data_IF_029961730157
#
_entry.id   IF_029961730157
#
_cell.length_a   1.000
_cell.length_b   1.000
_cell.length_c   1.000
_cell.angle_alpha   90.00
_cell.angle_beta   90.00
_cell.angle_gamma   90.00
#
_symmetry.space_group_name_H-M   'P 1'
#
loop_
_entity.id
_entity.type
_entity.pdbx_description
1 polymer ?
#
# COMPACT_ATOMS: atom_id res chain seq x y z
N UNK A 1 5.55 5.39 10.02
CA UNK A 1 4.91 6.53 8.71
C UNK A 1 4.17 6.58 7.95
N UNK A 2 3.49 7.83 7.48
CA UNK A 2 2.75 7.62 6.45
C UNK A 2 3.32 9.10 5.73
N UNK A 3 3.97 8.40 4.42
CA UNK A 3 4.19 9.67 3.19
C UNK A 3 2.80 10.54 2.91
N UNK A 4 3.35 11.17 1.75
CA UNK A 4 2.30 11.99 1.43
C UNK A 4 1.09 11.07 -0.20
N UNK A 5 -0.08 11.45 -0.18
CA UNK A 5 -1.16 11.11 -1.21
C UNK A 5 -0.85 9.48 -1.15
N UNK A 6 -1.08 9.12 -0.10
CA UNK A 6 -1.48 7.81 0.69
C UNK A 6 -2.71 7.40 0.15
N UNK A 7 -3.09 6.19 -0.26
CA UNK A 7 -4.10 5.47 -0.67
C UNK A 7 -4.57 4.61 -0.18
N UNK A 8 -5.71 4.78 1.06
CA UNK A 8 -6.37 3.48 1.72
C UNK A 8 -7.58 2.99 0.97
N UNK A 9 -8.01 1.38 0.79
CA UNK A 9 -9.12 1.31 0.63
C UNK A 9 -9.70 0.79 2.13
N UNK A 10 -11.00 0.47 1.24
CA UNK A 10 -11.57 0.26 2.96
C UNK A 10 -11.28 -1.50 3.55
N UNK A 11 -11.19 -1.11 4.88
CA UNK A 11 -11.10 -2.08 5.97
C UNK A 11 -9.76 -2.36 5.81
N UNK A 12 -8.48 -1.32 5.62
CA UNK A 12 -6.99 -1.87 5.62
C UNK A 12 -6.67 -1.42 6.91
N UNK A 13 -5.75 -2.77 7.24
CA UNK A 13 -5.12 -3.04 8.59
C UNK A 13 -3.89 -2.52 8.59
N UNK A 14 -2.64 -1.41 9.51
CA UNK A 14 -1.44 -0.90 9.66
C UNK A 14 -0.77 -1.83 11.37
N UNK A 15 0.19 -2.60 10.76
CA UNK A 15 0.38 -3.47 12.00
C UNK A 15 1.94 -3.58 11.96
N UNK A 16 2.28 -2.52 13.13
CA UNK A 16 3.57 -2.79 13.96
C UNK A 16 4.67 -1.10 13.44
N UNK A 17 6.14 -0.86 13.50
CA UNK A 17 6.82 0.12 13.45
C UNK A 17 6.98 0.44 11.52
N UNK A 18 5.84 0.49 11.10
CA UNK A 18 5.84 0.51 9.24
C UNK A 18 5.99 2.08 8.88
N UNK A 19 6.50 2.11 7.64
CA UNK A 19 7.28 3.30 6.79
C UNK A 19 6.19 2.89 5.83
N UNK A 20 5.37 3.79 5.52
CA UNK A 20 4.92 3.89 3.76
C UNK A 20 5.24 5.26 3.14
N UNK A 21 5.65 5.12 2.28
CA UNK A 21 6.49 6.00 1.16
C UNK A 21 5.13 6.71 0.38
N UNK A 22 5.70 7.58 -0.43
CA UNK A 22 4.51 8.45 -0.95
C UNK A 22 3.86 7.88 -2.01
N UNK A 23 2.59 8.59 -2.48
CA UNK A 23 2.18 7.69 -3.25
C UNK A 23 1.59 6.27 -3.61
N UNK A 24 1.76 5.53 -2.20
CA UNK A 24 1.39 4.11 -1.93
C UNK A 24 -0.05 4.19 -2.03
N UNK A 25 -0.58 2.84 -3.12
CA UNK A 25 -1.96 2.39 -2.69
C UNK A 25 -2.28 0.95 -1.90
N UNK A 26 -3.17 1.02 -1.57
CA UNK A 26 -3.25 -0.42 -0.28
C UNK A 26 -4.96 -0.43 -0.79
N UNK A 27 -4.71 -1.44 -1.33
CA UNK A 27 -6.36 -2.05 -1.66
C UNK A 27 -7.18 -2.17 -0.46
N UNK A 28 -8.54 -2.41 -0.83
CA UNK A 28 -9.44 -2.61 0.39
C UNK A 28 -8.88 -4.11 0.90
N UNK A 29 -9.41 -4.44 2.23
CA UNK A 29 -9.13 -5.46 3.03
C UNK A 29 -7.83 -5.92 3.23
N UNK A 30 -6.74 -5.18 3.04
CA UNK A 30 -5.30 -5.38 3.19
C UNK A 30 -4.65 -5.30 4.01
N UNK A 31 -4.09 -6.12 4.69
CA UNK A 31 -3.28 -6.22 6.34
C UNK A 31 -1.75 -5.70 5.77
N UNK A 32 -1.42 -4.88 6.06
CA UNK A 32 -0.23 -4.13 5.89
C UNK A 32 0.92 -4.35 7.54
N UNK A 33 2.01 -5.61 7.12
CA UNK A 33 3.06 -5.96 8.19
C UNK A 33 4.24 -5.06 8.21
N UNK A 34 4.78 -4.63 6.84
CA UNK A 34 6.14 -4.55 6.35
C UNK A 34 5.78 -2.84 5.76
N UNK A 35 7.00 -2.09 5.83
CA UNK A 35 7.52 -0.62 4.80
C UNK A 35 6.67 -1.62 3.05
N UNK A 36 6.83 0.07 2.88
CA UNK A 36 6.31 -0.32 1.19
C UNK A 36 6.85 1.26 0.86
N UNK A 37 7.59 0.95 -0.43
CA UNK A 37 8.55 2.30 -1.05
C UNK A 37 7.45 2.60 -1.44
N UNK A 38 7.82 4.09 -2.04
CA UNK A 38 7.00 4.98 -2.75
C UNK A 38 6.21 4.53 -3.97
N UNK A 39 5.03 4.60 -4.56
CA UNK A 39 4.53 4.56 -5.72
C UNK A 39 4.16 2.73 -6.16
N UNK A 40 4.42 2.18 -4.54
CA UNK A 40 3.81 0.59 -4.36
C UNK A 40 2.37 0.55 -4.80
N UNK A 41 1.63 -0.56 -5.28
CA UNK A 41 0.34 -0.54 -5.32
C UNK A 41 0.47 -1.95 -4.40
N UNK A 42 -0.81 -2.01 -3.14
CA UNK A 42 -0.56 -3.45 -2.98
C UNK A 42 -2.13 -4.05 -2.32
N UNK A 43 -2.21 -5.22 -2.21
CA UNK A 43 -3.50 -6.07 -1.76
C UNK A 43 -3.26 -7.20 -1.42
N UNK A 44 -4.03 -7.17 -0.28
CA UNK A 44 -4.45 -8.90 0.29
C UNK A 44 -3.63 -8.82 1.64
N UNK A 45 -4.12 -9.97 2.16
CA UNK A 45 -3.00 -10.67 3.62
C UNK A 45 -3.09 -11.88 3.55
N UNK A 46 -1.76 -12.54 3.32
CA UNK A 46 -0.93 -11.52 3.25
C UNK A 46 -0.04 -10.65 1.74
N UNK A 47 -0.19 -9.49 2.32
CA UNK A 47 -0.05 -8.67 0.96
C UNK A 47 0.64 -8.61 -0.16
N UNK A 48 0.22 -8.83 -1.57
CA UNK A 48 1.46 -8.87 -2.59
C UNK A 48 1.57 -7.33 -3.49
N UNK A 49 2.30 -7.21 -3.65
CA UNK A 49 2.78 -5.87 -4.50
C UNK A 49 2.03 -5.96 -5.84
N UNK A 50 0.74 -5.64 -6.07
CA UNK A 50 0.62 -5.21 -7.63
C UNK A 50 1.83 -4.01 -8.15
N UNK A 51 2.08 -4.27 -9.48
CA UNK A 51 2.97 -3.72 -10.48
C UNK A 51 3.08 -2.18 -9.91
N UNK A 52 4.15 -1.79 -10.26
CA UNK A 52 4.40 -0.47 -9.75
C UNK A 52 3.42 0.99 -10.85
N UNK A 53 2.62 1.51 -10.36
CA UNK A 53 2.00 2.46 -10.96
C UNK A 53 2.20 2.99 -12.49
N UNK A 54 3.18 2.81 -13.44
CA UNK A 54 3.29 2.79 -14.35
C UNK A 54 2.57 1.65 -15.42
N UNK A 55 1.68 0.71 -14.69
CA UNK A 55 0.99 -0.27 -15.41
C UNK A 55 -0.47 -0.38 -15.33
N UNK A 56 -1.11 0.53 -14.42
CA UNK A 56 -2.42 0.55 -14.21
C UNK A 56 -3.22 1.87 -14.60
N UNK A 57 -2.41 2.48 -15.91
CA UNK A 57 -2.98 3.33 -16.15
C UNK A 57 -3.02 3.33 -17.93
N UNK A 58 -2.97 2.20 -18.46
CA UNK A 58 -3.30 1.50 -19.71
C UNK A 58 -4.35 0.34 -19.41
#
# INVERSE_FOLDING_TARGET
MIGNNVEFGAHVVVIGPVTLGDNVKIGAGTVVTKDLAAGQVVVGQPFRVLHTHREMQE
#
